data_IF_006028458933
#
_entry.id   IF_006028458933
#
_cell.length_a   1.000
_cell.length_b   1.000
_cell.length_c   1.000
_cell.angle_alpha   90.00
_cell.angle_beta   90.00
_cell.angle_gamma   90.00
#
_symmetry.space_group_name_H-M   'P 1'
#
loop_
_entity.id
_entity.type
_entity.pdbx_description
1 polymer ?
#
# COMPACT_ATOMS: atom_id res chain seq x y z
N UNK A 1 27.27 -26.28 -3.33
CA UNK A 1 26.58 -25.19 -2.38
C UNK A 1 25.59 -24.79 -3.20
N UNK A 2 24.01 -25.18 -3.10
CA UNK A 2 23.05 -24.82 -3.54
C UNK A 2 22.83 -23.07 -4.17
N UNK A 3 22.70 -23.25 -5.85
CA UNK A 3 22.59 -22.35 -6.15
C UNK A 3 21.48 -21.07 -5.81
N UNK A 4 20.08 -21.49 -5.05
CA UNK A 4 19.38 -20.78 -4.07
C UNK A 4 19.95 -19.93 -3.18
N UNK A 5 20.90 -20.75 -2.55
CA UNK A 5 21.61 -19.82 -1.22
C UNK A 5 22.64 -18.81 -1.51
N UNK A 6 23.18 -19.15 -2.91
CA UNK A 6 23.90 -18.52 -3.79
C UNK A 6 23.11 -16.74 -4.36
N UNK A 7 21.77 -17.30 -4.66
CA UNK A 7 21.07 -16.02 -4.96
C UNK A 7 20.70 -15.28 -4.00
N UNK A 8 20.10 -15.34 -3.00
CA UNK A 8 20.08 -14.91 -1.53
C UNK A 8 21.20 -14.20 -0.38
N UNK A 9 22.36 -14.71 -0.94
CA UNK A 9 24.01 -14.04 -0.45
C UNK A 9 24.30 -12.99 -1.22
N UNK A 10 23.85 -13.03 -2.45
CA UNK A 10 24.51 -11.87 -3.28
C UNK A 10 24.17 -10.63 -3.00
N UNK A 11 24.78 -9.50 -3.67
CA UNK A 11 24.11 -8.64 -3.25
C UNK A 11 23.14 -7.93 -4.78
N UNK A 12 22.99 -8.98 -5.91
CA UNK A 12 22.49 -9.22 -6.91
C UNK A 12 21.02 -9.45 -6.34
N UNK A 13 20.96 -10.61 -6.33
CA UNK A 13 19.66 -11.62 -6.05
C UNK A 13 18.76 -11.03 -4.66
N UNK A 14 19.08 -9.99 -3.43
CA UNK A 14 18.77 -8.94 -3.27
C UNK A 14 17.76 -8.48 -3.75
N UNK A 15 18.86 -7.82 -4.30
CA UNK A 15 17.89 -6.83 -5.85
C UNK A 15 16.71 -7.22 -6.71
N UNK A 16 17.02 -8.43 -7.18
CA UNK A 16 16.43 -9.13 -7.85
C UNK A 16 14.81 -9.77 -6.85
N UNK A 17 15.05 -9.96 -5.48
CA UNK A 17 14.00 -9.93 -4.67
C UNK A 17 13.09 -8.68 -4.31
N UNK A 18 13.89 -7.86 -3.82
CA UNK A 18 13.10 -6.61 -3.35
C UNK A 18 12.31 -5.94 -5.61
N UNK A 19 12.87 -6.25 -6.41
CA UNK A 19 12.08 -5.63 -7.79
C UNK A 19 11.05 -6.40 -7.83
N UNK A 20 11.19 -8.00 -7.22
CA UNK A 20 9.99 -8.53 -7.97
C UNK A 20 8.58 -8.75 -6.95
N UNK A 21 9.31 -8.84 -5.64
CA UNK A 21 8.14 -8.35 -4.31
C UNK A 21 8.00 -6.81 -4.60
N UNK A 22 8.77 -5.89 -4.76
CA UNK A 22 7.83 -4.39 -5.42
C UNK A 22 6.90 -4.27 -5.93
N UNK A 23 7.81 -4.55 -7.28
CA UNK A 23 6.60 -4.92 -8.42
C UNK A 23 5.20 -5.70 -8.15
N UNK A 24 4.76 -6.98 -7.21
CA UNK A 24 3.70 -7.55 -6.56
C UNK A 24 3.35 -6.25 -5.69
N UNK A 25 3.83 -5.73 -4.82
CA UNK A 25 3.04 -4.41 -3.79
C UNK A 25 2.21 -3.62 -4.63
N UNK A 26 3.08 -3.09 -5.72
CA UNK A 26 2.30 -1.79 -6.58
C UNK A 26 1.50 -2.17 -7.55
N UNK A 27 1.24 -3.93 -8.05
CA UNK A 27 -0.01 -4.20 -8.08
C UNK A 27 -1.15 -4.26 -7.27
N UNK A 28 -0.45 -4.49 -5.99
CA UNK A 28 -2.18 -4.94 -4.85
C UNK A 28 -1.96 -3.55 -4.82
N UNK A 29 -1.21 -2.40 -4.90
CA UNK A 29 -1.51 -0.91 -4.34
C UNK A 29 -2.93 -0.27 -5.44
N UNK A 30 -2.47 -0.96 -6.74
CA UNK A 30 -3.47 -0.05 -7.86
C UNK A 30 -4.73 -0.65 -7.60
N UNK A 31 -4.96 -2.23 -7.32
CA UNK A 31 -6.01 -3.24 -7.23
C UNK A 31 -7.15 -2.53 -6.14
N UNK A 32 -6.05 -2.10 -4.80
CA UNK A 32 -6.52 -1.46 -3.77
C UNK A 32 -7.21 0.27 -4.29
N UNK A 33 -6.57 0.38 -4.90
CA UNK A 33 -6.81 1.80 -5.41
C UNK A 33 -8.04 1.75 -6.06
N UNK A 34 -8.17 0.77 -6.39
CA UNK A 34 -9.32 0.96 -7.60
C UNK A 34 -10.21 0.09 -6.63
N UNK A 35 -10.06 -0.50 -5.68
CA UNK A 35 -11.33 -1.00 -4.28
C UNK A 35 -11.54 0.07 -4.14
N UNK A 36 -10.93 0.97 -3.34
CA UNK A 36 -11.20 2.22 -2.80
C UNK A 36 -11.89 2.95 -3.70
N UNK A 37 -11.64 3.11 -4.84
CA UNK A 37 -12.26 4.71 -5.63
C UNK A 37 -14.04 3.76 -6.19
N UNK A 38 -14.22 2.22 -5.99
CA UNK A 38 -15.55 2.01 -5.76
C UNK A 38 -16.52 2.85 -5.10
N UNK A 39 -15.76 3.85 -3.83
CA UNK A 39 -16.78 5.10 -2.96
C UNK A 39 -17.08 5.59 -3.60
N UNK A 40 -16.88 6.18 -5.14
CA UNK A 40 -17.27 7.10 -6.17
C UNK A 40 -18.33 7.04 -7.00
N UNK A 41 -18.72 5.14 -6.63
CA UNK A 41 -19.66 4.67 -8.01
C UNK A 41 -20.97 5.04 -7.45
N UNK A 42 -22.25 5.03 -7.84
CA UNK A 42 -23.48 5.13 -7.89
C UNK A 42 -23.66 4.02 -7.16
N UNK A 43 -24.63 4.22 -5.79
CA UNK A 43 -25.16 3.11 -5.07
C UNK A 43 -26.07 2.27 -6.05
N UNK A 44 -25.97 1.00 -5.31
CA UNK A 44 -27.30 0.16 -5.83
C UNK A 44 -28.87 0.95 -6.19
N UNK A 45 -29.69 0.19 -6.78
CA UNK A 45 -31.07 0.60 -6.62
C UNK A 45 -31.27 0.05 -5.04
N UNK A 46 -30.95 -0.33 -4.23
CA UNK A 46 -31.49 -0.89 -2.81
C UNK A 46 -30.36 0.15 -2.21
N UNK A 47 -30.13 0.81 -2.82
CA UNK A 47 -29.15 1.96 -1.83
C UNK A 47 -28.29 1.51 -1.13
N UNK A 48 -27.37 -0.26 -1.75
CA UNK A 48 -25.54 -0.40 -0.94
C UNK A 48 -25.14 0.36 -1.74
N UNK A 49 -23.79 0.71 -0.90
CA UNK A 49 -22.15 1.05 -1.52
C UNK A 49 -21.59 -0.43 -2.11
N UNK A 50 -21.44 0.44 -3.59
CA UNK A 50 -20.64 -0.24 -4.42
C UNK A 50 -19.47 -0.49 -3.89
N UNK A 51 -18.79 -0.33 -2.87
CA UNK A 51 -17.63 -0.40 -1.96
C UNK A 51 -17.37 -1.57 -1.38
N UNK A 52 -18.92 -1.46 -0.77
CA UNK A 52 -19.42 -2.42 0.04
C UNK A 52 -19.54 -3.97 -0.34
N UNK A 53 -20.61 -4.13 -2.00
CA UNK A 53 -20.53 -5.21 -2.65
C UNK A 53 -19.31 -5.33 -3.13
N UNK A 54 -17.99 -4.75 -3.59
CA UNK A 54 -17.01 -5.20 -3.66
C UNK A 54 -16.25 -5.57 -3.01
N UNK A 55 -15.99 -5.63 -1.43
CA UNK A 55 -15.63 -6.03 -0.63
C UNK A 55 -16.52 -7.57 -0.16
N UNK A 56 -17.30 -7.70 -1.17
CA UNK A 56 -18.15 -8.85 -0.47
C UNK A 56 -17.72 -9.61 -1.75
N UNK A 57 -17.57 -9.59 -3.06
CA UNK A 57 -17.17 -9.99 -4.37
C UNK A 57 -15.74 -10.58 -3.87
N UNK A 58 -14.84 -9.53 -3.35
CA UNK A 58 -13.51 -9.98 -3.07
C UNK A 58 -13.62 -11.23 -2.32
N UNK A 59 -14.46 -11.72 -1.21
CA UNK A 59 -14.86 -12.75 -0.54
C UNK A 59 -14.97 -13.61 -1.31
N UNK A 60 -16.41 -13.91 -1.97
CA UNK A 60 -16.90 -14.81 -2.81
C UNK A 60 -16.18 -15.64 -4.41
N UNK A 61 -14.70 -14.70 -4.63
CA UNK A 61 -14.28 -14.42 -5.96
C UNK A 61 -13.61 -15.75 -5.80
N UNK A 62 -14.10 -16.42 -7.04
CA UNK A 62 -13.62 -18.27 -6.96
C UNK A 62 -14.82 -19.16 -6.35
N UNK A 63 -15.86 -18.73 -6.08
CA UNK A 63 -17.12 -19.81 -5.51
C UNK A 63 -17.31 -20.46 -7.04
N UNK A 64 -18.23 -21.45 -6.91
CA UNK A 64 -17.90 -22.35 -5.54
C UNK A 64 -16.67 -23.32 -5.61
N UNK A 65 -15.95 -23.18 -6.39
CA UNK A 65 -14.39 -23.84 -7.00
C UNK A 65 -13.60 -23.69 -5.52
N UNK A 66 -13.35 -22.78 -4.85
CA UNK A 66 -12.83 -22.43 -3.41
C UNK A 66 -13.69 -21.94 -2.83
N UNK A 67 -13.37 -22.26 -1.67
CA UNK A 67 -14.43 -21.71 -0.53
C UNK A 67 -14.06 -20.26 0.10
N UNK A 68 -15.51 -19.39 0.31
CA UNK A 68 -15.32 -18.17 0.83
C UNK A 68 -14.03 -17.62 1.37
N UNK A 69 -13.58 -16.43 0.79
CA UNK A 69 -12.77 -15.73 1.44
C UNK A 69 -11.11 -16.58 0.91
N UNK A 70 -11.49 -17.80 0.24
CA UNK A 70 -9.61 -18.67 0.36
C UNK A 70 -8.87 -17.66 -0.91
N UNK A 71 -9.22 -17.06 -2.22
CA UNK A 71 -8.45 -16.66 -3.09
C UNK A 71 -7.92 -15.06 -2.48
N UNK A 72 -9.22 -14.42 -1.58
CA UNK A 72 -8.71 -13.35 -0.83
C UNK A 72 -7.38 -13.63 0.41
N UNK A 73 -7.52 -14.68 0.86
CA UNK A 73 -5.98 -15.05 1.94
C UNK A 73 -4.90 -15.65 1.14
N UNK A 74 -4.91 -16.17 -0.03
CA UNK A 74 -4.30 -16.01 -0.62
C UNK A 74 -3.52 -14.80 -1.26
N UNK A 75 -4.16 -13.98 -1.82
CA UNK A 75 -3.92 -12.37 -2.33
C UNK A 75 -3.01 -12.04 -0.92
N UNK A 76 -3.69 -12.22 0.38
CA UNK A 76 -3.34 -11.24 1.51
C UNK A 76 -1.43 -12.59 1.89
N UNK A 77 -1.56 -13.28 1.77
CA UNK A 77 -0.07 -14.54 2.20
C UNK A 77 0.92 -13.34 1.30
N UNK A 78 0.51 -13.83 0.29
CA UNK A 78 1.59 -13.39 -1.36
C UNK A 78 2.14 -12.16 -0.91
N UNK A 79 1.25 -10.93 -0.48
CA UNK A 79 1.67 -9.50 -0.29
C UNK A 79 2.15 -9.75 0.69
N UNK A 80 1.68 -9.96 1.99
CA UNK A 80 2.86 -9.71 3.04
C UNK A 80 3.76 -10.76 3.21
N UNK A 81 4.11 -11.95 2.94
CA UNK A 81 5.16 -12.57 2.49
C UNK A 81 6.22 -11.49 1.58
N UNK A 82 5.33 -11.08 0.29
CA UNK A 82 6.44 -10.00 -0.53
C UNK A 82 6.86 -8.81 0.47
N UNK A 83 6.03 -8.16 1.44
CA UNK A 83 6.22 -7.48 2.11
C UNK A 83 7.66 -7.32 3.18
N UNK A 84 7.57 -8.25 3.62
CA UNK A 84 8.63 -9.11 4.94
C UNK A 84 10.12 -9.16 3.63
N UNK A 85 10.13 -9.62 3.16
CA UNK A 85 10.96 -10.08 1.45
C UNK A 85 11.32 -8.94 1.29
N UNK A 86 10.61 -7.95 1.03
CA UNK A 86 11.09 -6.58 0.56
C UNK A 86 11.77 -5.30 2.14
N UNK A 87 10.89 -5.75 3.22
CA UNK A 87 12.01 -4.82 3.88
C UNK A 87 12.88 -5.53 4.47
N UNK A 88 13.03 -7.56 4.56
CA UNK A 88 14.18 -7.63 4.92
C UNK A 88 15.67 -7.51 4.05
N UNK A 89 15.10 -7.70 2.14
CA UNK A 89 16.45 -7.79 1.67
C UNK A 89 16.88 -6.33 1.34
N UNK A 90 15.82 -5.02 1.26
CA UNK A 90 16.38 -3.15 1.70
C UNK A 90 17.50 -3.28 2.67
N UNK A 91 16.93 -3.68 3.98
CA UNK A 91 17.76 -3.47 5.67
C UNK A 91 18.84 -4.06 4.92
N UNK A 92 19.47 -5.56 4.38
CA UNK A 92 20.52 -5.82 4.54
C UNK A 92 21.18 -5.58 2.85
N UNK A 93 20.93 -4.80 2.08
CA UNK A 93 21.33 -4.13 1.04
C UNK A 93 21.84 -2.86 1.75
N UNK A 94 20.95 -1.95 2.69
CA UNK A 94 21.20 -0.93 2.95
C UNK A 94 22.35 -1.20 4.33
N UNK A 95 22.38 -2.20 4.95
CA UNK A 95 23.57 -2.44 6.03
C UNK A 95 25.02 -2.87 5.22
N UNK A 96 24.73 -3.69 4.44
CA UNK A 96 25.76 -3.81 3.24
C UNK A 96 26.70 -2.67 2.61
N UNK A 97 25.66 -1.97 2.05
CA UNK A 97 26.29 -0.29 1.71
C UNK A 97 27.20 0.42 2.48
N UNK A 98 26.13 0.16 3.81
CA UNK A 98 27.02 1.15 5.41
C UNK A 98 28.47 0.34 5.29
N UNK A 99 28.69 -0.87 5.53
CA UNK A 99 29.83 -1.52 5.85
C UNK A 99 31.13 -1.30 5.01
N UNK A 100 30.51 -1.66 3.77
CA UNK A 100 31.00 -0.76 2.61
C UNK A 100 31.89 0.16 3.10
N UNK A 101 31.69 1.31 3.14
CA UNK A 101 32.05 2.53 3.69
C UNK A 101 32.84 3.20 4.80
N UNK A 102 33.78 2.76 5.30
CA UNK A 102 33.99 2.84 6.47
C UNK A 102 34.49 4.21 6.70
N UNK A 103 34.75 4.90 5.70
CA UNK A 103 35.23 6.31 5.34
C UNK A 103 34.36 7.61 4.91
N UNK A 104 33.38 8.16 5.64
CA UNK A 104 32.66 9.42 5.47
C UNK A 104 33.55 10.23 4.45
N UNK A 105 32.92 9.86 3.52
CA UNK A 105 33.23 11.19 2.34
C UNK A 105 34.13 12.34 2.84
N UNK A 106 34.90 13.19 2.86
CA UNK A 106 35.74 14.07 3.10
C UNK A 106 34.93 15.28 2.04
N UNK A 107 35.16 14.65 0.57
CA UNK A 107 34.30 15.81 -0.37
C UNK A 107 33.08 15.41 -1.24
N UNK A 108 32.51 16.43 -1.49
CA UNK A 108 31.15 15.92 -2.26
C UNK A 108 31.40 15.91 -3.97
N UNK A 109 32.21 14.47 -4.54
CA UNK A 109 32.38 14.19 -5.77
C UNK A 109 31.39 14.52 -6.21
N UNK A 110 31.04 15.52 -7.57
CA UNK A 110 29.84 15.99 -8.04
C UNK A 110 29.33 14.76 -9.20
N UNK A 111 29.96 13.75 -9.12
CA UNK A 111 28.89 12.14 -10.06
C UNK A 111 28.83 10.92 -8.65
N UNK A 112 27.06 10.62 -8.67
CA UNK A 112 27.25 9.43 -7.58
C UNK A 112 26.84 9.60 -6.26
N UNK A 113 26.40 10.46 -6.08
CA UNK A 113 26.32 10.98 -4.53
C UNK A 113 24.50 10.18 -4.38
N UNK A 114 24.71 9.20 -3.38
CA UNK A 114 23.31 8.76 -2.87
C UNK A 114 22.48 9.96 -2.89
N UNK A 115 21.83 10.46 -3.83
CA UNK A 115 20.86 11.79 -3.85
C UNK A 115 19.77 11.99 -2.58
N UNK A 116 19.57 13.25 -2.01
CA UNK A 116 18.74 13.19 -0.98
C UNK A 116 17.27 11.90 -0.37
N UNK A 117 16.80 11.73 -2.14
CA UNK A 117 15.73 10.49 -2.30
C UNK A 117 16.40 9.56 -1.65
N UNK A 118 17.71 8.83 -1.70
CA UNK A 118 17.91 7.50 -1.41
C UNK A 118 18.28 7.47 0.05
N UNK A 119 18.56 8.88 0.61
CA UNK A 119 18.84 8.85 2.13
C UNK A 119 17.34 8.63 2.65
N UNK A 120 16.13 9.31 2.17
CA UNK A 120 14.67 9.32 2.50
C UNK A 120 14.25 8.09 2.20
N UNK A 121 14.70 7.15 1.64
CA UNK A 121 13.55 5.62 1.12
C UNK A 121 13.72 4.91 2.81
N UNK A 122 15.10 4.99 3.17
CA UNK A 122 14.45 4.16 4.35
C UNK A 122 13.49 4.70 5.46
N UNK A 123 13.42 6.19 5.73
CA UNK A 123 13.29 6.77 6.66
C UNK A 123 11.03 6.82 6.17
N UNK A 124 10.91 6.93 4.68
CA UNK A 124 9.58 6.40 4.10
C UNK A 124 9.37 5.38 4.26
N UNK A 125 10.23 3.84 4.14
CA UNK A 125 9.72 2.79 4.09
C UNK A 125 9.34 2.53 5.66
N UNK A 126 9.98 2.90 6.99
CA UNK A 126 10.07 2.95 8.29
C UNK A 126 8.20 3.79 8.37
N UNK A 127 8.15 4.42 8.01
CA UNK A 127 6.84 5.45 8.26
C UNK A 127 5.89 4.64 7.43
N UNK A 128 5.96 4.27 6.56
CA UNK A 128 4.88 3.40 5.73
C UNK A 128 4.73 1.80 6.54
N UNK A 129 5.69 1.17 7.23
CA UNK A 129 5.32 -0.15 7.73
C UNK A 129 4.26 0.64 9.34
N UNK A 130 4.85 1.45 9.98
CA UNK A 130 4.05 2.13 10.71
C UNK A 130 2.60 2.31 10.59
N UNK A 131 2.46 2.89 9.44
CA UNK A 131 0.86 3.03 8.51
C UNK A 131 -0.01 1.63 8.32
N UNK A 132 1.07 0.75 7.78
CA UNK A 132 0.24 -0.60 7.04
C UNK A 132 -0.04 -1.09 8.32
N UNK A 133 0.50 -1.14 9.72
CA UNK A 133 0.09 -1.86 10.92
C UNK A 133 -1.04 -0.94 11.53
N UNK A 134 -1.06 0.68 11.36
CA UNK A 134 -2.24 1.14 11.70
C UNK A 134 -3.77 1.26 10.83
N UNK A 135 -3.15 1.23 9.48
CA UNK A 135 -4.41 0.62 8.26
C UNK A 135 -4.83 -0.65 8.98
N UNK A 136 -4.36 -2.04 9.03
CA UNK A 136 -4.60 -3.33 9.26
C UNK A 136 -5.56 -3.08 10.67
N UNK A 137 -5.09 -2.02 12.06
CA UNK A 137 -5.79 -2.14 13.27
C UNK A 137 -6.92 -1.29 12.83
N UNK A 138 -7.27 -0.18 12.09
CA UNK A 138 -8.38 0.34 11.68
C UNK A 138 -9.17 -0.46 11.25
N UNK A 139 -8.85 -0.99 9.89
CA UNK A 139 -9.86 -1.42 9.09
C UNK A 139 -10.10 -2.86 8.69
N UNK A 140 -9.07 -3.32 9.18
CA UNK A 140 -9.18 -4.74 9.29
C UNK A 140 -9.68 -5.57 10.63
N UNK A 141 -9.19 -5.10 11.53
CA UNK A 141 -8.88 -5.66 13.01
C UNK A 141 -10.27 -4.70 13.76
N UNK A 142 -10.65 -3.34 13.26
CA UNK A 142 -11.41 -2.69 14.09
C UNK A 142 -11.01 -2.28 15.38
N UNK A 143 -9.86 -2.37 15.69
CA UNK A 143 -8.58 -2.32 17.13
C UNK A 143 -8.71 -0.70 17.46
N UNK A 144 -8.91 0.14 16.88
CA UNK A 144 -8.50 1.30 17.01
C UNK A 144 -10.05 2.05 17.20
N UNK A 145 -11.27 1.92 16.73
CA UNK A 145 -12.29 2.21 16.88
C UNK A 145 -13.58 1.03 16.97
N UNK A 146 -13.50 0.61 18.40
CA UNK A 146 -14.09 -1.18 18.84
C UNK A 146 -15.66 -0.51 18.34
N UNK A 147 -15.83 0.70 19.22
CA UNK A 147 -17.30 0.82 19.26
C UNK A 147 -18.03 1.38 18.03
N UNK A 148 -17.55 1.80 17.06
CA UNK A 148 -17.63 2.49 15.78
C UNK A 148 -17.05 1.37 14.69
N UNK A 149 -16.73 0.16 14.92
CA UNK A 149 -15.86 -0.14 14.07
C UNK A 149 -17.64 -1.89 13.33
N UNK A 150 -17.78 -1.55 12.43
CA UNK A 150 -18.68 -2.75 11.85
C UNK A 150 -18.53 -3.53 10.95
N UNK A 151 -18.11 -4.86 10.62
CA UNK A 151 -17.45 -5.82 10.36
C UNK A 151 -18.50 -5.85 8.91
N UNK A 152 -17.83 -5.83 7.72
CA UNK A 152 -18.53 -6.03 6.33
C UNK A 152 -18.89 -4.65 5.89
N UNK A 153 -18.82 -3.50 6.56
CA UNK A 153 -19.56 -2.64 6.10
C UNK A 153 -18.78 -1.24 6.14
N UNK A 154 -17.78 -1.37 4.78
CA UNK A 154 -16.67 -0.64 4.55
C UNK A 154 -17.07 0.88 4.17
N UNK A 155 -17.84 0.61 3.76
CA UNK A 155 -18.41 2.32 3.73
C UNK A 155 -18.66 3.28 4.69
N UNK A 156 -19.76 2.70 5.91
CA UNK A 156 -19.55 3.20 6.92
C UNK A 156 -18.46 3.41 8.25
N UNK A 157 -17.16 2.33 7.72
CA UNK A 157 -15.96 2.54 8.35
C UNK A 157 -15.52 3.53 8.77
N UNK A 158 -15.14 3.78 6.91
CA UNK A 158 -14.38 4.67 6.47
C UNK A 158 -15.02 6.00 6.33
N UNK A 159 -16.21 6.24 6.31
CA UNK A 159 -17.32 7.58 6.82
C UNK A 159 -17.05 8.04 8.07
N UNK A 160 -16.86 7.27 9.19
CA UNK A 160 -16.96 7.27 10.60
C UNK A 160 -15.80 7.60 10.81
N UNK A 161 -14.78 7.19 10.60
CA UNK A 161 -12.94 7.24 10.33
C UNK A 161 -12.92 8.71 10.14
N UNK A 162 -13.10 9.16 8.83
CA UNK A 162 -12.70 10.17 8.25
C UNK A 162 -13.74 11.50 8.44
N UNK A 163 -14.60 11.54 9.31
CA UNK A 163 -15.07 12.57 10.23
C UNK A 163 -14.02 13.33 10.96
N UNK A 164 -12.60 12.70 11.45
CA UNK A 164 -12.17 13.27 12.62
C UNK A 164 -10.55 13.27 11.40
N UNK A 165 -10.61 15.03 11.27
CA UNK A 165 -9.61 15.37 10.57
C UNK A 165 -8.56 14.98 10.76
N UNK A 166 -7.71 14.72 12.18
CA UNK A 166 -6.65 14.21 12.13
C UNK A 166 -6.28 12.84 11.09
N UNK A 167 -7.22 11.92 11.38
CA UNK A 167 -7.18 10.67 10.38
C UNK A 167 -7.29 11.54 9.42
N UNK A 168 -7.92 12.22 8.51
CA UNK A 168 -7.73 12.78 7.37
C UNK A 168 -6.27 13.32 7.01
N UNK A 169 -6.02 14.01 8.26
CA UNK A 169 -4.40 14.50 7.67
C UNK A 169 -3.25 13.82 7.64
N UNK A 170 -3.31 12.20 8.81
CA UNK A 170 -2.36 11.65 8.86
C UNK A 170 -2.84 10.94 7.41
N UNK A 171 -3.90 10.18 7.13
CA UNK A 171 -3.69 9.69 5.51
C UNK A 171 -3.05 9.95 4.64
N UNK A 172 -3.74 11.24 4.67
CA UNK A 172 -2.82 12.31 3.02
C UNK A 172 -1.92 12.47 3.24
N UNK A 173 -1.26 12.71 4.44
CA UNK A 173 0.09 12.77 4.85
C UNK A 173 1.21 11.91 4.06
N UNK A 174 0.31 10.68 5.26
CA UNK A 174 1.15 9.16 4.80
C UNK A 174 1.19 8.98 3.09
N UNK A 175 -0.13 9.48 2.71
CA UNK A 175 -0.66 8.77 1.15
C UNK A 175 1.02 10.10 0.12
N UNK A 176 1.44 11.05 0.60
CA UNK A 176 2.25 11.89 0.00
C UNK A 176 3.66 11.11 0.10
N UNK A 177 4.32 10.44 1.61
CA UNK A 177 5.24 9.72 1.70
C UNK A 177 5.28 8.41 0.94
N UNK A 178 4.05 7.88 0.64
CA UNK A 178 3.92 6.46 -0.09
C UNK A 178 4.30 6.86 -1.65
N UNK A 179 4.07 8.21 -2.67
CA UNK A 179 4.42 8.54 -3.27
C UNK A 179 5.70 9.42 -3.73
N UNK A 180 6.28 9.47 -2.56
CA UNK A 180 7.83 9.76 -2.65
C UNK A 180 8.48 8.46 -3.24
N UNK A 181 8.13 7.48 -1.97
CA UNK A 181 8.53 5.90 -1.52
C UNK A 181 8.20 5.24 -3.32
N UNK A 182 7.07 5.27 -3.73
CA UNK A 182 6.84 4.82 -4.78
C UNK A 182 7.67 5.05 -6.17
N UNK A 183 7.71 6.36 -6.37
CA UNK A 183 8.37 7.19 -7.49
C UNK A 183 9.68 6.74 -6.77
N UNK A 184 10.65 6.85 -6.15
CA UNK A 184 11.89 6.04 -6.03
C UNK A 184 11.96 4.55 -6.66
N UNK A 185 11.10 3.77 -6.07
CA UNK A 185 10.95 2.44 -6.10
C UNK A 185 10.93 2.13 -7.32
N UNK A 186 10.05 2.32 -7.93
CA UNK A 186 9.91 2.49 -9.59
C UNK A 186 11.02 2.76 -10.70
N UNK A 187 11.77 4.19 -10.06
CA UNK A 187 12.74 4.27 -10.91
C UNK A 187 13.83 3.57 -10.68
N UNK A 188 14.22 2.72 -9.53
CA UNK A 188 15.11 2.01 -8.84
C UNK A 188 14.68 0.67 -9.33
N UNK A 189 13.63 -0.09 -9.74
CA UNK A 189 13.21 -1.14 -10.46
C UNK A 189 13.56 -1.29 -11.71
N UNK A 190 13.51 -0.02 -12.84
CA UNK A 190 14.16 -0.14 -14.32
C UNK A 190 15.31 0.45 -14.37
N UNK A 191 16.13 1.02 -13.27
CA UNK A 191 17.94 0.61 -13.05
C UNK A 191 18.14 -0.95 -13.19
N UNK A 192 17.11 -1.88 -12.07
CA UNK A 192 17.72 -3.14 -11.09
C UNK A 192 17.52 -4.15 -12.75
N UNK A 193 16.54 -3.96 -13.65
CA UNK A 193 16.36 -4.45 -14.40
C UNK A 193 17.23 -4.27 -16.13
N UNK A 194 18.26 -3.29 -16.26
CA UNK A 194 19.02 -3.17 -17.15
C UNK A 194 18.20 -2.07 -17.81
N UNK A 195 17.43 -1.66 -17.77
CA UNK A 195 16.45 -0.92 -18.75
C UNK A 195 16.89 0.57 -18.76
N UNK A 196 17.87 1.00 -17.94
CA UNK A 196 18.47 2.44 -17.69
C UNK A 196 19.30 2.85 -19.12
N UNK A 197 19.14 4.08 -19.49
CA UNK A 197 19.57 4.48 -20.99
C UNK A 197 19.10 5.96 -20.89
N UNK A 198 20.54 6.74 -21.18
CA UNK A 198 20.17 8.26 -21.16
C UNK A 198 18.92 9.08 -22.01
N UNK A 199 18.40 7.93 -23.16
CA UNK A 199 17.45 8.48 -24.03
C UNK A 199 16.05 7.67 -23.02
N UNK A 200 15.88 6.66 -22.34
CA UNK A 200 15.31 6.48 -21.74
C UNK A 200 14.43 6.54 -20.27
N UNK A 201 15.29 7.40 -19.94
CA UNK A 201 15.69 7.34 -18.26
C UNK A 201 14.52 8.54 -18.61
N UNK A 202 14.03 9.80 -19.27
CA UNK A 202 12.99 10.61 -18.95
C UNK A 202 11.74 9.90 -19.35
N UNK A 203 11.38 9.43 -20.38
CA UNK A 203 10.20 8.50 -19.85
C UNK A 203 9.94 7.88 -18.67
N UNK A 204 10.82 6.97 -18.26
CA UNK A 204 11.00 5.89 -16.91
C UNK A 204 10.58 7.20 -15.95
N UNK A 205 10.88 8.12 -16.22
CA UNK A 205 10.35 9.22 -14.57
C UNK A 205 9.70 9.62 -14.70
N UNK A 206 8.91 9.88 -16.09
CA UNK A 206 7.95 10.59 -16.30
C UNK A 206 6.62 9.74 -15.57
N UNK A 207 6.50 8.14 -16.34
CA UNK A 207 6.15 7.25 -15.86
C UNK A 207 6.19 6.96 -13.95
N UNK A 208 7.33 7.02 -13.50
CA UNK A 208 7.22 7.48 -11.85
C UNK A 208 6.32 7.88 -11.18
N UNK A 209 6.71 9.09 -12.14
CA UNK A 209 6.06 10.20 -11.61
C UNK A 209 4.46 10.06 -11.81
N UNK A 210 3.79 9.70 -13.19
CA UNK A 210 2.63 9.91 -13.15
C UNK A 210 1.76 8.44 -12.31
N UNK A 211 2.59 7.10 -12.29
CA UNK A 211 1.44 6.45 -11.21
C UNK A 211 1.63 6.46 -9.91
N UNK A 212 2.55 7.80 -9.16
CA UNK A 212 2.89 8.05 -7.87
C UNK A 212 2.11 9.01 -7.69
N UNK A 213 1.88 9.82 -8.45
CA UNK A 213 0.89 11.06 -8.18
C UNK A 213 -0.74 10.61 -8.58
N UNK A 214 -0.53 9.53 -9.39
CA UNK A 214 -2.25 9.18 -9.29
C UNK A 214 -2.42 8.30 -8.80
N UNK A 215 -1.60 7.42 -7.62
CA UNK A 215 -2.14 6.78 -6.82
C UNK A 215 -2.19 7.72 -5.68
N UNK A 216 -1.58 8.90 -5.56
CA UNK A 216 -1.78 9.87 -4.19
C UNK A 216 -3.08 10.22 -4.79
N UNK A 217 -3.42 10.90 -5.45
CA UNK A 217 -4.49 11.43 -5.90
C UNK A 217 -5.91 10.08 -5.69
N UNK A 218 -5.79 9.22 -6.30
CA UNK A 218 -6.87 8.23 -5.63
C UNK A 218 -6.97 7.94 -4.12
N UNK A 219 -5.97 7.91 -3.47
CA UNK A 219 -6.01 7.41 -1.92
C UNK A 219 -6.45 8.55 -1.05
N UNK A 220 -6.06 9.87 -1.67
CA UNK A 220 -6.22 10.77 -1.07
C UNK A 220 -7.46 11.34 -1.18
N UNK A 221 -8.40 11.22 -1.93
CA UNK A 221 -9.89 11.60 -2.43
C UNK A 221 -10.85 10.62 -1.89
N UNK A 222 -10.56 9.78 -1.12
CA UNK A 222 -11.30 9.15 0.09
C UNK A 222 -11.52 9.80 0.89
N UNK A 223 -10.37 10.31 1.97
CA UNK A 223 -10.77 10.70 3.11
C UNK A 223 -11.62 12.06 2.97
N UNK A 224 -10.46 13.18 1.88
CA UNK A 224 -10.66 14.43 1.50
C UNK A 224 -12.46 14.58 0.89
N UNK A 225 -12.97 13.58 0.58
CA UNK A 225 -14.07 13.90 -0.24
C UNK A 225 -15.48 13.39 0.89
N UNK A 226 -14.74 12.36 1.98
CA UNK A 226 -15.29 11.73 3.02
C UNK A 226 -15.62 13.44 3.99
N UNK A 227 -14.63 13.64 4.34
CA UNK A 227 -14.28 14.82 5.35
C UNK A 227 -15.38 15.95 4.50
N UNK A 228 -15.15 16.58 3.22
CA UNK A 228 -15.40 17.49 2.49
C UNK A 228 -17.18 17.44 2.51
N UNK A 229 -17.75 16.19 2.95
CA UNK A 229 -19.75 16.17 2.67
C UNK A 229 -19.68 15.72 1.08
N UNK A 230 -18.86 15.48 0.83
CA UNK A 230 -19.34 15.05 -1.38
C UNK A 230 -19.46 13.67 -0.68
N UNK A 231 -20.16 12.87 0.00
CA UNK A 231 -20.46 11.30 0.05
C UNK A 231 -21.53 11.53 1.28
N UNK A 232 -22.53 10.97 1.23
CA UNK A 232 -23.28 10.87 2.34
C UNK A 232 -23.64 10.29 3.25
N UNK A 233 -24.26 10.44 4.42
CA UNK A 233 -24.11 9.67 5.52
C UNK A 233 -24.38 8.39 5.35
N UNK A 234 -23.59 7.25 6.25
CA UNK A 234 -23.98 5.99 6.04
C UNK A 234 -25.44 5.77 6.65
N UNK A 235 -26.48 4.88 6.33
CA UNK A 235 -27.86 4.43 7.42
C UNK A 235 -27.26 4.32 8.57
N UNK A 236 -27.83 5.13 9.87
CA UNK A 236 -27.88 4.92 11.08
C UNK A 236 -27.91 3.47 11.49
N UNK A 237 -27.02 2.57 11.88
CA UNK A 237 -26.93 0.91 12.01
C UNK A 237 -27.62 1.34 13.31
N UNK A 238 -29.44 0.76 13.31
CA UNK A 238 -30.38 0.87 14.29
C UNK A 238 -29.28 -0.23 15.00
N UNK A 239 -29.48 0.26 16.01
CA UNK A 239 -28.88 -0.40 17.35
C UNK A 239 -29.95 -1.71 17.86
N UNK A 240 -29.47 -2.78 17.51
CA UNK A 240 -30.05 -4.51 17.54
C UNK A 240 -31.23 -4.34 16.60
N UNK A 241 -30.76 -5.20 15.75
CA UNK A 241 -31.68 -6.51 15.22
C UNK A 241 -31.17 -7.51 15.25
N UNK A 242 -30.13 -7.94 16.64
CA UNK A 242 -29.63 -9.03 17.37
C UNK A 242 -30.80 -9.75 18.42
N UNK A 243 -31.50 -9.08 18.78
CA UNK A 243 -32.38 -9.45 19.40
C UNK A 243 -33.81 -10.37 18.92
N UNK A 244 -33.31 -11.77 18.61
CA UNK A 244 -33.98 -12.88 17.92
C UNK A 244 -32.83 -13.33 16.78
N UNK A 245 -31.93 -14.06 17.02
CA UNK A 245 -32.26 -15.39 17.55
C UNK A 245 -31.11 -16.33 18.27
N UNK A 246 -31.43 -16.39 18.60
CA UNK A 246 -30.93 -17.37 20.30
C UNK A 246 -31.59 -18.82 19.59
N UNK A 247 -30.44 -19.41 18.67
CA UNK A 247 -30.49 -20.96 18.99
C UNK A 247 -29.32 -21.28 18.59
#
# INVERSE_FOLDING_TARGET
MSRILSLYTSVIGKKAIVAVTGSLMVGFIFLHAWGNLKLFAADTAAGVPEIDLYAEYLRTIGEPIFPYSSILWIIRIVILVSLVLHVICVIQLAQHNRRARPVRYQHARKFGEATIPARAMLYTGFIILAFIAVHLLQFTFGVLDPSRFAQGAVYGNLYRTFQLPAFVAFYVGVMGMIAVHLYHGIWSLFQTLGSDNPDRNKGLRALAIIVSAGLFIAFSSVPVSLFAGGMSQPPSQAKNVLTSDSR
#
